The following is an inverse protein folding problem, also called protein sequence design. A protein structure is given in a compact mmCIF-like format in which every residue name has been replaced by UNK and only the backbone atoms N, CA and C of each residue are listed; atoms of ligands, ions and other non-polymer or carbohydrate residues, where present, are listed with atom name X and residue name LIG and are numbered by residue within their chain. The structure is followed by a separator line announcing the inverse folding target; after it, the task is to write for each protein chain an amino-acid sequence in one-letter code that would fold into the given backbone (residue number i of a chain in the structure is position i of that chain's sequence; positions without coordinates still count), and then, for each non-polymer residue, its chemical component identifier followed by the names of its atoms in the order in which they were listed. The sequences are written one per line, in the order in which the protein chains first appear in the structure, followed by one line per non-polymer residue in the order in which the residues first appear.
data_IF_083183920325
#
_entry.id   IF_083183920325
#
_cell.length_a   1.000
_cell.length_b   1.000
_cell.length_c   1.000
_cell.angle_alpha   90.00
_cell.angle_beta   90.00
_cell.angle_gamma   90.00
#
_symmetry.space_group_name_H-M   'P 1'
#
loop_
_entity.id
_entity.type
_entity.pdbx_description
1 polymer ?
#
# COMPACT_ATOMS: atom_id res chain seq x y z
N UNK A 1 21.42 18.25 -11.34
CA UNK A 1 20.68 17.27 -11.64
C UNK A 1 19.66 17.12 -10.58
N UNK A 2 18.22 17.22 -11.62
CA UNK A 2 16.81 17.83 -11.54
C UNK A 2 16.53 16.63 -10.29
N UNK A 3 16.35 16.85 -8.82
CA UNK A 3 15.55 15.55 -8.40
C UNK A 3 14.14 15.03 -8.88
N UNK A 4 14.36 13.91 -9.19
CA UNK A 4 12.81 13.51 -9.62
C UNK A 4 11.83 13.81 -9.06
N UNK A 5 10.90 13.66 -9.50
CA UNK A 5 9.51 14.31 -9.79
C UNK A 5 8.47 14.17 -8.26
N UNK A 6 7.98 14.51 -7.76
CA UNK A 6 6.88 14.65 -6.96
C UNK A 6 6.43 13.17 -7.32
N UNK A 7 6.28 11.92 -6.49
CA UNK A 7 5.88 10.50 -6.51
C UNK A 7 4.08 10.91 -6.18
N UNK A 8 3.79 10.70 -7.99
CA UNK A 8 2.28 11.17 -7.42
C UNK A 8 1.48 9.88 -6.96
N UNK A 9 0.70 10.14 -5.66
CA UNK A 9 -0.03 9.96 -5.02
C UNK A 9 -1.41 9.48 -5.32
N UNK A 10 -1.95 8.65 -5.15
CA UNK A 10 -3.10 8.01 -5.19
C UNK A 10 -3.97 7.47 -4.22
N UNK A 11 -4.93 8.27 -3.54
CA UNK A 11 -5.55 8.28 -1.96
C UNK A 11 -6.95 7.48 -2.34
N UNK A 12 -7.34 6.45 -1.63
CA UNK A 12 -8.12 5.56 -1.12
C UNK A 12 -8.45 5.31 0.25
N UNK A 13 -9.90 5.33 0.56
CA UNK A 13 -10.24 4.57 1.73
C UNK A 13 -9.78 5.38 3.00
N UNK A 14 -10.26 6.64 2.76
CA UNK A 14 -9.75 7.72 3.58
C UNK A 14 -8.61 7.83 3.86
N UNK A 15 -7.94 7.75 2.59
CA UNK A 15 -5.95 7.81 2.61
C UNK A 15 -5.55 6.84 3.66
N UNK A 16 -6.41 5.29 4.23
CA UNK A 16 -6.08 4.06 4.45
C UNK A 16 -5.16 3.76 3.36
N UNK A 17 -5.51 3.87 2.40
CA UNK A 17 -4.52 3.48 0.98
C UNK A 17 -4.13 4.19 0.48
N UNK A 18 -2.47 4.88 -0.61
CA UNK A 18 -1.73 5.27 -0.69
C UNK A 18 -1.45 4.37 -2.04
N UNK A 19 -2.06 4.76 -3.16
CA UNK A 19 -1.20 3.80 -4.45
C UNK A 19 -0.26 4.92 -5.58
N UNK A 20 1.04 4.40 -5.63
CA UNK A 20 1.62 5.25 -6.31
C UNK A 20 2.43 4.38 -7.45
N UNK A 21 3.09 5.04 -8.58
CA UNK A 21 4.31 4.62 -9.30
C UNK A 21 5.61 4.42 -8.94
N UNK A 22 6.57 3.49 -9.12
CA UNK A 22 7.51 4.10 -9.14
C UNK A 22 8.06 4.16 -10.41
N UNK A 23 9.30 5.11 -10.90
CA UNK A 23 10.06 5.00 -11.93
C UNK A 23 10.26 4.40 -12.82
N UNK A 24 10.03 3.78 -14.08
CA UNK A 24 10.12 2.79 -15.43
C UNK A 24 9.30 1.29 -14.54
N UNK A 25 8.36 1.48 -13.65
CA UNK A 25 7.14 0.71 -13.45
C UNK A 25 5.84 0.57 -13.83
N UNK A 26 5.04 0.17 -14.34
CA UNK A 26 4.04 -0.51 -14.93
C UNK A 26 2.88 -0.70 -13.86
N UNK A 27 3.39 -1.45 -12.96
CA UNK A 27 2.85 -1.76 -11.53
C UNK A 27 2.72 -0.76 -10.69
N UNK A 28 1.12 -0.86 -10.14
CA UNK A 28 0.92 -0.06 -8.86
C UNK A 28 1.76 0.13 -7.46
N UNK A 29 1.90 0.50 -6.94
CA UNK A 29 2.69 0.19 -5.12
C UNK A 29 1.69 0.68 -4.38
N UNK A 30 1.18 0.15 -3.49
CA UNK A 30 0.48 0.42 -2.17
C UNK A 30 1.59 0.70 -1.05
N UNK A 31 1.18 1.88 -0.83
CA UNK A 31 1.23 2.18 0.83
C UNK A 31 -0.11 2.15 1.53
N UNK A 32 0.12 1.28 3.08
CA UNK A 32 -1.26 0.84 3.65
C UNK A 32 -1.04 1.68 4.73
N UNK A 33 -2.15 1.82 5.65
CA UNK A 33 -2.00 1.94 6.84
C UNK A 33 -3.55 1.29 7.67
N UNK A 34 -3.57 0.81 8.95
CA UNK A 34 -4.74 0.45 9.34
C UNK A 34 -5.59 1.45 10.18
N UNK A 35 -7.09 1.18 10.74
CA UNK A 35 -7.40 2.08 11.12
C UNK A 35 -6.90 2.61 12.51
N UNK A 36 -6.32 2.21 13.58
CA UNK A 36 -5.51 2.60 14.86
C UNK A 36 -4.03 3.40 13.90
N UNK A 37 -4.02 3.20 12.62
CA UNK A 37 -2.76 4.44 12.55
C UNK A 37 -1.48 3.55 11.88
N UNK A 38 -1.41 2.11 12.23
CA UNK A 38 -0.17 1.38 12.38
C UNK A 38 -0.26 1.37 10.58
N UNK A 39 1.09 1.88 10.33
CA UNK A 39 1.40 1.91 8.76
C UNK A 39 2.19 0.11 8.31
N UNK A 40 1.39 -0.65 7.51
CA UNK A 40 1.52 -1.15 6.44
C UNK A 40 3.24 -1.52 5.72
N UNK A 41 4.09 -2.09 5.53
CA UNK A 41 5.16 -2.34 4.76
C UNK A 41 4.54 -2.23 3.67
N UNK A 42 5.75 -0.79 2.22
CA UNK A 42 5.31 -0.46 0.85
C UNK A 42 5.26 -1.77 0.27
N UNK A 43 4.45 -2.40 -0.69
CA UNK A 43 4.42 -3.21 -1.47
C UNK A 43 4.14 -3.17 -3.22
N UNK A 44 4.54 -4.08 -3.69
CA UNK A 44 4.28 -4.05 -5.28
C UNK A 44 2.72 -4.50 -5.27
N UNK A 45 1.46 -4.23 -5.71
CA UNK A 45 0.18 -4.44 -5.58
C UNK A 45 0.26 -5.82 -6.66
N UNK A 46 1.08 -5.89 -7.88
CA UNK A 46 1.34 -6.74 -9.19
C UNK A 46 0.14 -5.84 -10.20
N UNK A 47 -0.07 -5.22 -10.01
CA UNK A 47 -1.36 -4.95 -11.02
C UNK A 47 -1.23 -3.53 -11.61
N UNK A 48 -1.79 -3.45 -13.05
CA UNK A 48 -1.35 -2.22 -13.69
C UNK A 48 -2.72 -1.48 -13.80
N UNK A 49 -3.69 -2.10 -13.58
CA UNK A 49 -5.08 -1.30 -13.29
C UNK A 49 -5.48 -0.65 -11.54
N UNK A 50 -5.68 0.26 -12.01
CA UNK A 50 -5.85 0.81 -10.44
C UNK A 50 -6.90 0.54 -9.55
N UNK A 51 -8.26 -0.22 -10.21
CA UNK A 51 -9.30 -0.25 -9.28
C UNK A 51 -8.68 -2.12 -8.86
N UNK A 52 -8.47 -3.20 -9.41
CA UNK A 52 -7.13 -4.27 -8.87
C UNK A 52 -5.95 -4.01 -8.18
N UNK A 53 -5.51 -2.72 -8.18
CA UNK A 53 -4.49 -2.06 -6.89
C UNK A 53 -5.09 -2.01 -5.95
N UNK A 54 -6.15 -1.43 -6.45
CA UNK A 54 -7.23 -0.94 -4.67
C UNK A 54 -7.59 -1.89 -4.42
N UNK A 55 -8.29 -3.48 -4.40
CA UNK A 55 -8.53 -4.61 -4.41
C UNK A 55 -7.23 -4.99 -3.54
N UNK A 56 -6.16 -4.95 -4.30
CA UNK A 56 -5.02 -5.81 -3.84
C UNK A 56 -4.23 -4.95 -2.31
N UNK A 57 -4.55 -3.76 -2.41
CA UNK A 57 -4.44 -3.28 -1.26
C UNK A 57 -5.25 -3.08 0.10
N UNK A 58 -6.40 -3.20 -0.25
CA UNK A 58 -8.01 -3.82 0.80
C UNK A 58 -7.11 -4.70 1.28
N UNK A 59 -7.13 -6.35 0.60
CA UNK A 59 -6.75 -7.21 0.72
C UNK A 59 -5.61 -7.64 1.79
N UNK A 60 -4.71 -6.50 1.79
CA UNK A 60 -3.09 -6.82 2.60
C UNK A 60 -3.83 -6.15 3.80
N UNK A 61 -4.39 -5.11 3.81
CA UNK A 61 -5.30 -4.60 5.00
C UNK A 61 -5.51 -5.32 5.96
N UNK A 62 -7.33 -5.98 5.44
CA UNK A 62 -7.65 -7.42 5.92
C UNK A 62 -6.95 -8.57 6.63
N UNK A 63 -5.49 -8.97 6.02
CA UNK A 63 -4.43 -10.02 6.64
C UNK A 63 -3.74 -9.46 7.69
N UNK A 64 -3.24 -8.09 7.25
CA UNK A 64 -2.29 -7.42 8.92
C UNK A 64 -3.93 -6.77 9.77
N UNK A 65 -5.20 -6.74 9.46
CA UNK A 65 -5.92 -6.61 10.93
C UNK A 65 -6.02 -8.35 11.37
N UNK A 66 -6.53 -9.52 10.54
CA UNK A 66 -5.87 -10.80 11.20
C UNK A 66 -4.63 -11.00 11.89
N UNK A 67 -3.82 -10.76 11.19
CA UNK A 67 -2.10 -11.12 12.13
C UNK A 67 -2.08 -10.40 13.07
N UNK A 68 -2.81 -8.91 13.32
CA UNK A 68 -2.54 -8.04 14.48
C UNK A 68 -3.71 -8.76 15.08
N UNK A 69 -4.89 -9.07 15.36
CA UNK A 69 -5.22 -10.06 16.21
C UNK A 69 -5.11 -10.73 16.64
N UNK A 70 -4.40 -11.52 15.84
CA UNK A 70 -3.58 -13.09 16.64
C UNK A 70 -2.25 -12.57 17.30
N UNK A 71 -2.12 -10.95 17.39
CA UNK A 71 -1.06 -11.06 17.84
C UNK A 71 0.28 -11.21 17.36
N UNK A 72 0.52 -11.13 15.89
CA UNK A 72 1.68 -11.04 15.22
C UNK A 72 1.52 -9.85 14.41
N UNK A 73 3.30 -9.33 14.13
CA UNK A 73 3.60 -7.89 14.06
C UNK A 73 2.63 -8.14 11.97
N UNK A 74 1.71 -6.93 11.94
CA UNK A 74 1.13 -7.03 10.68
C UNK A 74 2.65 -6.36 9.69
N UNK A 75 3.21 -5.16 10.63
CA UNK A 75 3.84 -4.33 9.58
C UNK A 75 5.01 -4.95 8.94
N UNK A 76 5.59 -6.51 9.16
CA UNK A 76 6.52 -7.49 8.76
C UNK A 76 7.25 -6.75 7.88
N UNK A 77 8.31 -6.53 9.34
CA UNK A 77 10.06 -6.63 8.38
C UNK A 77 10.34 -7.95 7.72
N UNK A 78 10.41 -7.28 6.62
CA UNK A 78 11.10 -8.10 5.31
C UNK A 78 12.82 -7.47 4.79
#
# INVERSE_FOLDING_TARGET
MSRPSKQDYRYHDDGNVALYRRPNSAMWYARCKLEDGTALNPFSTGAEDEAEAVKAARKRIMFAQVDQERGLDPGGKT
#
